data_IF_686903461900
#
_entry.id   IF_686903461900
#
_cell.length_a   1.000
_cell.length_b   1.000
_cell.length_c   1.000
_cell.angle_alpha   90.00
_cell.angle_beta   90.00
_cell.angle_gamma   90.00
#
_symmetry.space_group_name_H-M   'P 1'
#
loop_
_entity.id
_entity.type
_entity.pdbx_description
1 polymer ?
#
# COMPACT_ATOMS: atom_id res chain seq x y z
N UNK A 1 -1.89 1.23 20.27
CA UNK A 1 -1.78 1.00 18.54
C UNK A 1 -0.97 2.29 17.82
N UNK A 2 -0.02 1.61 17.33
CA UNK A 2 0.62 2.73 16.46
C UNK A 2 0.07 2.91 15.17
N UNK A 3 0.44 3.94 14.64
CA UNK A 3 -0.42 4.61 13.19
C UNK A 3 0.87 4.44 12.31
N UNK A 4 0.51 3.67 11.63
CA UNK A 4 1.71 3.04 9.99
C UNK A 4 1.31 3.70 8.87
N UNK A 5 1.65 3.33 7.53
CA UNK A 5 1.86 3.53 6.47
C UNK A 5 1.95 5.19 5.77
N UNK A 6 1.78 5.98 5.20
CA UNK A 6 1.55 7.14 5.01
C UNK A 6 0.69 8.32 5.05
N UNK A 7 1.28 9.85 5.41
CA UNK A 7 0.35 10.24 5.72
C UNK A 7 -0.68 10.62 4.54
N UNK A 8 -0.71 10.44 3.47
CA UNK A 8 -1.76 10.54 2.44
C UNK A 8 -2.82 9.78 3.03
N UNK A 9 -2.71 9.05 3.56
CA UNK A 9 -3.93 8.00 4.52
C UNK A 9 -4.37 8.61 5.88
N UNK A 10 -5.70 8.45 6.29
CA UNK A 10 -6.26 9.09 7.16
C UNK A 10 -6.12 8.36 8.56
N UNK A 11 -6.01 8.58 9.58
CA UNK A 11 -5.69 8.30 10.85
C UNK A 11 -6.63 7.52 10.97
N UNK A 12 -7.80 6.68 11.20
CA UNK A 12 -8.55 5.39 10.68
C UNK A 12 -7.91 4.49 10.39
N UNK A 13 -6.83 4.86 8.51
CA UNK A 13 -6.56 4.26 7.53
C UNK A 13 -5.32 3.68 8.45
N UNK A 14 -4.82 4.28 8.71
CA UNK A 14 -3.31 3.80 9.67
C UNK A 14 -3.15 3.52 10.85
N UNK A 15 -4.34 3.14 11.45
CA UNK A 15 -4.67 2.50 13.02
C UNK A 15 -4.51 0.69 12.42
N UNK A 16 -3.97 0.44 12.37
CA UNK A 16 -3.47 -0.99 11.77
C UNK A 16 -3.36 -2.04 12.98
N UNK A 17 -3.85 -3.87 12.77
CA UNK A 17 -3.61 -4.12 13.73
C UNK A 17 -2.62 -5.40 12.94
N UNK A 18 -1.60 -5.51 13.01
CA UNK A 18 -1.10 -6.35 12.46
C UNK A 18 -1.16 -7.90 12.81
N UNK A 19 -1.29 -8.64 11.53
CA UNK A 19 -1.18 -9.97 11.55
C UNK A 19 -0.10 -10.47 12.64
N UNK A 20 0.08 -11.68 13.35
CA UNK A 20 1.13 -12.29 14.31
C UNK A 20 2.18 -13.03 12.97
N UNK A 21 3.50 -12.76 13.34
CA UNK A 21 4.76 -13.02 12.15
C UNK A 21 4.27 -13.00 10.94
N UNK A 22 3.70 -11.64 10.55
CA UNK A 22 3.53 -11.17 9.49
C UNK A 22 4.99 -11.26 8.21
N UNK A 23 5.06 -12.13 7.19
CA UNK A 23 5.56 -12.39 6.56
C UNK A 23 5.20 -12.42 5.55
N UNK A 24 5.30 -10.86 4.53
CA UNK A 24 4.42 -11.36 3.14
C UNK A 24 5.68 -11.81 2.14
N UNK A 25 5.11 -12.87 1.02
CA UNK A 25 5.97 -12.99 -0.28
C UNK A 25 5.70 -12.08 -1.05
N UNK A 26 6.25 -11.09 -1.36
CA UNK A 26 5.90 -9.95 -2.28
C UNK A 26 6.85 -9.78 -3.51
N UNK A 27 6.29 -8.92 -4.64
CA UNK A 27 7.04 -9.08 -5.76
C UNK A 27 8.22 -7.83 -5.39
N UNK A 28 9.15 -7.86 -6.79
CA UNK A 28 10.08 -6.67 -6.32
C UNK A 28 9.62 -5.27 -6.69
N UNK A 29 9.88 -4.48 -5.59
CA UNK A 29 9.18 -3.16 -5.30
C UNK A 29 9.08 -2.55 -6.62
N UNK A 30 7.76 -2.08 -6.88
CA UNK A 30 7.29 -0.89 -8.43
C UNK A 30 8.08 0.27 -7.80
N UNK A 31 8.81 0.44 -9.26
CA UNK A 31 9.48 1.76 -9.30
C UNK A 31 8.56 3.10 -10.38
N UNK A 32 7.47 2.04 -10.95
CA UNK A 32 6.50 3.50 -11.33
C UNK A 32 6.62 3.18 -13.15
N UNK A 33 7.12 2.22 -13.43
CA UNK A 33 7.49 1.65 -15.09
C UNK A 33 6.94 0.11 -15.41
N UNK A 34 6.43 -0.20 -14.97
CA UNK A 34 6.45 -1.87 -14.97
C UNK A 34 4.97 -1.66 -14.91
N UNK A 35 3.82 -2.97 -15.10
CA UNK A 35 2.30 -2.96 -15.19
C UNK A 35 1.94 -2.59 -14.02
N UNK A 36 1.04 -1.52 -13.57
CA UNK A 36 0.56 -1.14 -11.89
C UNK A 36 -0.62 -2.18 -11.89
N UNK A 37 -1.38 -2.57 -12.84
CA UNK A 37 -1.91 -4.15 -12.15
C UNK A 37 -1.74 -5.15 -11.93
N UNK A 38 -0.78 -5.57 -12.70
CA UNK A 38 0.13 -6.70 -12.49
C UNK A 38 0.34 -6.75 -11.25
N UNK A 39 1.03 -5.69 -11.02
CA UNK A 39 2.22 -5.40 -9.66
C UNK A 39 1.03 -5.49 -8.69
N UNK A 40 -0.11 -5.23 -8.60
CA UNK A 40 -1.12 -4.90 -7.56
C UNK A 40 -1.78 -6.19 -6.87
N UNK A 41 -1.91 -7.05 -8.47
CA UNK A 41 -2.64 -8.34 -8.65
C UNK A 41 -1.92 -9.18 -7.22
N UNK A 42 -0.43 -9.32 -7.60
CA UNK A 42 0.70 -10.08 -7.15
C UNK A 42 1.11 -9.10 -5.47
N UNK A 43 0.90 -8.02 -5.24
CA UNK A 43 1.04 -7.63 -3.96
C UNK A 43 -0.26 -8.09 -3.30
N UNK A 44 -1.40 -7.99 -3.87
CA UNK A 44 -2.26 -8.48 -2.74
C UNK A 44 -2.49 -9.56 -2.41
N UNK A 45 -2.47 -10.56 -3.55
CA UNK A 45 -2.11 -11.65 -3.27
C UNK A 45 -0.89 -12.42 -2.29
N UNK A 46 -0.09 -11.33 -2.11
CA UNK A 46 1.23 -11.89 -1.00
C UNK A 46 1.13 -11.21 0.21
N UNK A 47 -0.15 -9.86 0.81
CA UNK A 47 -0.81 -9.84 1.51
C UNK A 47 -1.71 -10.90 2.28
N UNK A 48 -2.65 -11.46 1.57
CA UNK A 48 -3.53 -12.05 1.75
C UNK A 48 -3.23 -13.77 2.17
N UNK A 49 -2.60 -14.00 1.58
CA UNK A 49 -1.63 -15.48 1.82
C UNK A 49 -0.64 -15.29 3.30
N UNK A 50 -0.63 -13.75 3.61
CA UNK A 50 0.18 -13.80 5.16
C UNK A 50 -0.71 -13.75 6.11
N UNK A 51 -1.81 -13.92 5.29
CA UNK A 51 -3.22 -13.66 6.10
C UNK A 51 -3.83 -11.72 6.96
N UNK A 52 -2.84 -11.00 5.78
CA UNK A 52 -3.43 -9.40 6.14
C UNK A 52 -4.69 -8.88 5.22
N UNK A 53 -5.16 -7.92 6.09
CA UNK A 53 -6.79 -7.88 5.11
C UNK A 53 -6.16 -6.48 4.43
N UNK A 54 -7.07 -5.56 3.98
CA UNK A 54 -6.85 -4.53 3.09
C UNK A 54 -6.68 -3.38 4.17
N UNK A 55 -6.51 -3.14 5.28
CA UNK A 55 -5.76 -1.83 5.91
C UNK A 55 -4.57 -2.41 6.37
N UNK A 56 -4.07 -3.95 6.43
CA UNK A 56 -2.49 -3.91 5.86
C UNK A 56 -2.08 -3.76 4.69
N UNK A 57 -3.11 -4.22 3.65
CA UNK A 57 -2.40 -3.76 2.13
C UNK A 57 -2.11 -2.31 2.57
N UNK A 58 -2.83 -1.50 2.63
CA UNK A 58 -2.68 0.05 2.63
C UNK A 58 -1.04 0.50 3.38
N UNK A 59 -0.90 0.18 4.97
CA UNK A 59 -0.17 0.30 5.11
C UNK A 59 1.48 -0.09 4.96
N UNK A 60 1.24 -1.28 4.06
CA UNK A 60 2.13 -2.18 3.69
C UNK A 60 2.98 -1.57 2.24
N UNK A 61 2.37 -1.10 1.88
CA UNK A 61 2.23 0.01 0.51
C UNK A 61 3.53 0.73 0.41
N UNK A 62 3.54 1.18 1.01
CA UNK A 62 4.73 2.40 0.93
C UNK A 62 6.03 1.32 0.85
N UNK A 63 6.11 0.58 1.93
CA UNK A 63 7.09 0.05 1.76
C UNK A 63 7.36 -1.12 0.23
N UNK A 64 6.51 -0.98 -0.46
CA UNK A 64 6.62 -2.15 -1.60
C UNK A 64 6.65 -0.83 -3.04
N UNK A 65 7.02 0.36 -2.74
CA UNK A 65 7.29 1.28 -3.70
C UNK A 65 8.41 1.83 -3.80
N UNK A 66 9.34 2.11 -4.52
CA UNK A 66 10.79 2.67 -4.67
C UNK A 66 10.45 4.05 -5.83
N UNK A 67 11.74 4.58 -5.61
CA UNK A 67 12.17 5.71 -6.73
C UNK A 67 10.74 6.39 -7.10
N UNK A 68 10.20 6.58 -8.52
CA UNK A 68 9.56 7.87 -8.44
C UNK A 68 7.78 7.45 -7.94
N UNK A 69 7.47 6.14 -7.88
CA UNK A 69 6.47 5.55 -7.20
C UNK A 69 6.49 5.99 -5.73
N UNK A 70 7.65 6.04 -4.99
CA UNK A 70 7.36 6.43 -3.85
C UNK A 70 7.54 7.55 -3.16
N UNK A 71 7.75 8.50 -4.32
CA UNK A 71 7.96 9.89 -4.35
C UNK A 71 6.18 10.33 -4.38
N UNK A 72 5.82 9.52 -5.55
CA UNK A 72 4.07 10.00 -6.01
C UNK A 72 3.93 9.89 -4.92
N UNK A 73 3.56 8.67 -3.64
CA UNK A 73 2.81 8.56 -2.83
C UNK A 73 3.33 9.66 -1.48
N UNK A 74 4.53 10.12 -1.24
CA UNK A 74 4.77 10.75 -0.33
C UNK A 74 4.50 12.33 -0.65
N UNK A 75 4.03 12.67 -2.38
CA UNK A 75 3.50 14.24 -2.28
C UNK A 75 2.03 13.90 -1.74
N UNK A 76 1.73 13.28 -1.89
CA UNK A 76 -0.26 13.34 -2.47
C UNK A 76 -0.29 14.29 -0.78
N UNK A 77 -1.60 15.18 -0.64
CA UNK A 77 -2.00 15.81 0.29
C UNK A 77 -2.11 15.02 1.99
N UNK A 78 -2.33 15.28 2.98
CA UNK A 78 -2.13 14.59 4.21
C UNK A 78 -3.83 14.37 4.14
N UNK A 79 -4.13 12.78 4.96
CA UNK A 79 -5.62 12.50 4.95
C UNK A 79 -6.54 12.21 3.96
N UNK A 80 -5.94 12.38 2.86
CA UNK A 80 -6.84 12.15 1.27
C UNK A 80 -7.39 10.94 1.18
N UNK A 81 -6.67 9.73 1.66
CA UNK A 81 -6.95 8.49 1.30
C UNK A 81 -7.53 7.70 2.71
N UNK A 82 -8.73 6.86 2.15
CA UNK A 82 -9.42 7.01 3.52
C UNK A 82 -9.33 5.08 3.02
N UNK A 83 -9.21 4.60 2.40
CA UNK A 83 -9.45 2.53 2.43
C UNK A 83 -8.25 2.38 1.10
N UNK A 84 -8.04 1.11 1.08
CA UNK A 84 -7.30 0.79 0.51
C UNK A 84 -8.11 0.64 -1.48
N UNK A 85 -8.94 0.35 -1.26
CA UNK A 85 -9.65 0.82 -2.98
C UNK A 85 -9.20 2.12 -3.48
N UNK A 86 -9.29 2.75 -2.37
CA UNK A 86 -9.29 4.75 -2.86
C UNK A 86 -7.76 4.94 -3.45
N UNK A 87 -6.88 4.33 -2.52
CA UNK A 87 -5.49 3.84 -3.00
C UNK A 87 -5.20 3.61 -3.78
N UNK A 88 -5.87 1.84 -4.62
CA UNK A 88 -5.59 1.24 -4.91
C UNK A 88 -5.99 2.21 -6.94
N UNK A 89 -7.14 2.76 -6.59
CA UNK A 89 -7.93 3.21 -7.65
C UNK A 89 -6.65 4.59 -8.30
N UNK A 90 -6.60 5.18 -7.48
CA UNK A 90 -5.51 6.52 -7.20
C UNK A 90 -3.95 5.74 -8.37
N UNK A 91 -3.64 5.07 -7.17
CA UNK A 91 -2.00 4.05 -7.83
C UNK A 91 -2.67 4.22 -9.49
N UNK A 92 -3.25 3.27 -9.90
CA UNK A 92 -3.88 2.79 -11.21
C UNK A 92 -4.17 4.05 -12.32
N UNK A 93 -4.90 4.81 -12.03
CA UNK A 93 -4.96 6.02 -12.67
C UNK A 93 -3.84 7.22 -13.03
N UNK A 94 -2.76 6.64 -11.90
CA UNK A 94 -1.57 7.53 -12.11
C UNK A 94 -0.40 6.78 -13.30
N UNK A 95 -0.58 5.16 -12.88
CA UNK A 95 0.41 4.99 -13.33
C UNK A 95 -0.51 3.71 -14.89
#
# INVERSE_FOLDING_TARGET
MATAGSRAFTIELRSVAWPGKFKPDLPLRYDGIADPVEFLQLFELGIEAASGDEKVMANWFPMALKDGARTWLLNLPPGTISSWDEMRTRFIANF
#
